data_IF_118525717024
#
_entry.id   IF_118525717024
#
_cell.length_a   1.000
_cell.length_b   1.000
_cell.length_c   1.000
_cell.angle_alpha   90.00
_cell.angle_beta   90.00
_cell.angle_gamma   90.00
#
_symmetry.space_group_name_H-M   'P 1'
#
loop_
_entity.id
_entity.type
_entity.pdbx_description
1 polymer ?
#
# COMPACT_ATOMS: atom_id res chain seq x y z
N UNK A 1 -0.20 -51.84 8.87
CA UNK A 1 -0.85 -50.90 7.79
C UNK A 1 0.51 -49.71 8.39
N UNK A 2 1.93 -50.02 8.56
CA UNK A 2 2.03 -49.50 6.94
C UNK A 2 2.37 -48.05 6.97
N UNK A 3 3.74 -48.00 7.85
CA UNK A 3 4.52 -46.77 8.11
C UNK A 3 5.72 -46.84 6.48
N UNK A 4 6.25 -45.66 6.60
CA UNK A 4 7.43 -45.16 5.72
C UNK A 4 6.68 -44.32 4.72
N UNK A 5 7.47 -43.26 4.35
CA UNK A 5 9.12 -42.56 4.59
C UNK A 5 9.32 -41.56 3.27
N UNK A 6 9.87 -40.50 3.20
CA UNK A 6 10.31 -39.30 2.15
C UNK A 6 9.92 -39.53 0.97
N UNK A 7 9.93 -37.88 0.57
CA UNK A 7 11.03 -36.97 0.22
C UNK A 7 10.73 -36.90 -1.28
N UNK A 8 10.88 -35.45 -2.06
CA UNK A 8 11.05 -35.09 -3.73
C UNK A 8 10.39 -35.15 -4.50
N UNK A 9 10.32 -33.62 -4.76
CA UNK A 9 10.05 -33.56 -6.32
C UNK A 9 10.68 -34.72 -7.70
N UNK A 10 9.69 -34.36 -8.15
CA UNK A 10 10.48 -34.46 -10.03
C UNK A 10 9.24 -35.10 -10.93
N UNK A 11 8.92 -34.28 -12.18
CA UNK A 11 8.62 -35.19 -13.43
C UNK A 11 7.43 -35.85 -13.54
N UNK A 12 6.40 -35.37 -14.50
CA UNK A 12 5.66 -36.29 -15.29
C UNK A 12 5.27 -35.29 -16.64
N UNK A 13 6.14 -35.09 -17.70
CA UNK A 13 5.54 -34.56 -18.79
C UNK A 13 6.67 -35.44 -19.37
N UNK A 14 5.82 -36.77 -20.54
CA UNK A 14 5.87 -36.88 -22.00
C UNK A 14 5.21 -36.84 -22.62
N UNK A 15 5.52 -36.13 -23.65
CA UNK A 15 4.28 -35.84 -24.64
C UNK A 15 5.18 -35.57 -25.92
N UNK A 16 5.63 -36.03 -27.01
CA UNK A 16 6.75 -36.51 -28.01
C UNK A 16 6.08 -35.27 -28.97
N UNK A 17 6.91 -34.87 -29.88
CA UNK A 17 6.73 -34.39 -30.94
C UNK A 17 6.95 -33.21 -31.67
N UNK A 18 7.55 -32.63 -32.99
CA UNK A 18 7.39 -31.93 -33.98
C UNK A 18 8.70 -30.65 -33.71
N UNK A 19 10.33 -31.05 -34.05
CA UNK A 19 11.00 -30.18 -34.57
C UNK A 19 9.92 -29.56 -35.89
N UNK A 20 9.75 -28.50 -35.99
CA UNK A 20 9.98 -27.18 -37.22
C UNK A 20 10.46 -25.87 -36.84
N UNK A 21 11.62 -26.13 -38.24
CA UNK A 21 12.03 -24.98 -38.60
C UNK A 21 11.15 -23.68 -38.91
N UNK A 22 10.32 -23.13 -37.93
CA UNK A 22 10.51 -21.43 -38.73
C UNK A 22 11.41 -20.35 -38.22
N UNK A 23 11.01 -19.65 -39.12
CA UNK A 23 12.02 -18.23 -39.06
C UNK A 23 10.96 -17.65 -38.01
N UNK A 24 11.91 -16.96 -36.96
CA UNK A 24 11.59 -16.21 -36.00
C UNK A 24 11.34 -14.64 -36.67
N UNK A 25 10.14 -14.83 -36.65
CA UNK A 25 9.11 -13.38 -36.68
C UNK A 25 9.56 -13.22 -35.25
N UNK A 26 10.11 -11.88 -34.72
CA UNK A 26 10.48 -11.99 -33.17
C UNK A 26 8.90 -11.74 -32.70
N UNK A 27 8.78 -12.60 -31.14
CA UNK A 27 7.28 -12.31 -31.32
C UNK A 27 6.98 -11.09 -30.53
N UNK A 28 5.65 -10.45 -31.47
CA UNK A 28 5.19 -9.46 -30.75
C UNK A 28 5.30 -9.01 -29.06
N UNK A 29 6.04 -8.65 -28.65
CA UNK A 29 6.14 -7.96 -27.42
C UNK A 29 4.77 -7.46 -26.85
N UNK A 30 4.31 -8.27 -26.01
CA UNK A 30 2.35 -8.47 -25.60
C UNK A 30 2.73 -7.43 -24.35
N UNK A 31 3.76 -6.59 -23.78
CA UNK A 31 3.48 -5.88 -22.62
C UNK A 31 4.77 -5.06 -22.50
N UNK A 32 4.52 -3.59 -22.14
CA UNK A 32 5.44 -2.63 -21.98
C UNK A 32 6.42 -3.30 -20.78
N UNK A 33 5.98 -3.95 -19.65
CA UNK A 33 6.23 -4.78 -18.74
C UNK A 33 7.55 -5.42 -19.16
N UNK A 34 7.73 -6.74 -20.07
CA UNK A 34 8.43 -7.48 -20.70
C UNK A 34 9.39 -6.79 -21.25
N UNK A 35 9.47 -5.10 -22.08
CA UNK A 35 9.95 -4.68 -22.41
C UNK A 35 11.67 -4.20 -21.53
N UNK A 36 11.25 -3.67 -20.42
CA UNK A 36 12.18 -2.82 -19.40
C UNK A 36 12.82 -4.14 -18.91
N UNK A 37 12.74 -5.59 -18.94
CA UNK A 37 14.05 -6.35 -18.32
C UNK A 37 14.67 -6.79 -19.98
N UNK A 38 14.86 -6.33 -20.94
CA UNK A 38 15.38 -6.48 -22.34
C UNK A 38 16.58 -5.49 -21.84
N UNK A 39 17.85 -6.27 -22.64
CA UNK A 39 19.07 -5.54 -22.85
C UNK A 39 18.96 -4.24 -23.48
N UNK A 40 20.21 -3.53 -23.46
CA UNK A 40 20.47 -2.67 -24.72
C UNK A 40 20.72 -2.66 -25.94
N UNK A 41 20.41 -2.03 -26.29
CA UNK A 41 20.94 -2.49 -28.16
C UNK A 41 19.62 -3.74 -28.84
N UNK A 42 18.62 -3.85 -28.16
CA UNK A 42 17.71 -5.32 -28.65
C UNK A 42 16.46 -4.39 -29.41
N UNK A 43 16.09 -4.85 -30.23
CA UNK A 43 15.20 -4.25 -31.47
C UNK A 43 13.99 -4.79 -30.66
N UNK A 44 12.79 -3.57 -30.88
CA UNK A 44 11.81 -3.64 -30.20
C UNK A 44 10.87 -3.19 -31.16
N UNK A 45 9.62 -3.77 -30.96
CA UNK A 45 7.93 -3.58 -31.96
C UNK A 45 6.88 -3.69 -30.87
N UNK A 46 6.53 -2.66 -30.33
CA UNK A 46 5.83 -2.05 -29.08
C UNK A 46 4.20 -2.02 -29.74
N UNK A 47 3.32 -2.40 -29.84
CA UNK A 47 1.55 -2.58 -30.49
C UNK A 47 0.85 -1.99 -29.15
N UNK A 48 -0.09 -1.20 -30.26
CA UNK A 48 -1.25 -0.44 -28.90
C UNK A 48 -0.80 0.21 -27.53
N UNK A 49 0.20 0.87 -26.71
CA UNK A 49 0.50 1.26 -26.15
C UNK A 49 -0.28 2.46 -26.17
N UNK A 50 -0.77 3.29 -25.35
CA UNK A 50 -1.56 4.65 -24.70
C UNK A 50 -0.18 5.60 -24.67
N UNK A 51 -0.01 6.66 -25.51
CA UNK A 51 0.91 7.67 -25.07
C UNK A 51 0.16 8.51 -23.62
N UNK A 52 0.68 8.63 -22.51
CA UNK A 52 0.54 8.81 -21.36
C UNK A 52 0.70 10.45 -21.42
N UNK A 53 1.69 10.90 -21.24
CA UNK A 53 2.50 12.71 -21.87
C UNK A 53 3.16 12.47 -23.08
N UNK A 54 3.42 13.80 -23.39
CA UNK A 54 4.37 14.00 -24.57
C UNK A 54 5.47 15.37 -23.68
N UNK A 55 6.60 15.14 -24.20
CA UNK A 55 7.53 16.50 -24.21
C UNK A 55 8.16 16.84 -25.59
N UNK A 56 8.72 18.01 -25.98
CA UNK A 56 10.03 17.94 -26.60
C UNK A 56 11.10 16.48 -26.92
N UNK A 57 10.61 16.14 -27.53
CA UNK A 57 12.21 15.06 -27.95
C UNK A 57 11.40 13.73 -27.45
N UNK A 58 10.57 13.18 -26.66
CA UNK A 58 9.83 11.69 -25.87
C UNK A 58 9.17 12.29 -25.60
N UNK A 59 8.26 10.92 -25.54
CA UNK A 59 6.95 10.62 -24.96
C UNK A 59 6.86 9.46 -24.16
N UNK A 60 5.90 9.31 -23.51
CA UNK A 60 5.63 7.95 -22.41
C UNK A 60 4.65 7.26 -22.93
N UNK A 61 4.49 5.80 -22.89
CA UNK A 61 3.37 5.44 -23.23
C UNK A 61 3.02 3.83 -22.34
N UNK A 62 2.05 3.34 -22.45
CA UNK A 62 1.89 2.42 -21.38
C UNK A 62 0.72 1.02 -22.01
N UNK A 63 0.53 0.15 -21.54
CA UNK A 63 -0.46 -0.83 -21.83
C UNK A 63 -1.50 -1.18 -20.49
N UNK A 64 -2.05 -2.01 -21.10
CA UNK A 64 -3.40 -2.50 -19.57
C UNK A 64 -2.83 -3.01 -18.30
N UNK A 65 -1.26 -3.80 -18.40
CA UNK A 65 -0.85 -3.72 -16.66
C UNK A 65 -0.25 -2.29 -16.42
N UNK A 66 -0.56 -1.24 -16.91
CA UNK A 66 -0.19 0.43 -16.44
C UNK A 66 0.93 0.44 -15.90
N UNK A 67 2.14 -0.22 -17.02
CA UNK A 67 3.59 -0.08 -16.93
C UNK A 67 3.56 0.70 -18.02
N UNK A 68 4.85 1.75 -17.62
CA UNK A 68 4.86 2.92 -18.26
C UNK A 68 6.82 2.76 -18.84
N UNK A 69 6.85 3.47 -20.03
CA UNK A 69 7.96 3.64 -20.47
C UNK A 69 8.34 4.37 -21.94
N UNK A 70 9.59 5.21 -21.64
CA UNK A 70 10.03 6.31 -22.33
C UNK A 70 10.23 5.84 -23.70
N UNK A 71 9.52 6.90 -24.58
CA UNK A 71 10.01 6.58 -26.01
C UNK A 71 10.26 7.91 -26.41
N UNK A 72 12.12 7.95 -26.45
CA UNK A 72 12.64 8.80 -27.83
C UNK A 72 12.18 9.15 -28.92
N UNK A 73 11.69 10.34 -29.33
CA UNK A 73 11.42 10.64 -30.87
C UNK A 73 11.01 12.12 -31.09
N UNK A 74 11.43 12.45 -32.14
CA UNK A 74 11.02 13.79 -32.76
C UNK A 74 9.73 14.00 -33.18
N UNK A 75 8.75 12.56 -33.31
CA UNK A 75 7.31 12.79 -34.15
C UNK A 75 6.71 13.21 -32.70
N UNK A 76 5.87 14.11 -33.14
CA UNK A 76 4.54 14.94 -32.31
C UNK A 76 3.39 14.13 -32.52
N UNK A 77 3.39 13.62 -30.93
CA UNK A 77 2.07 12.94 -30.75
C UNK A 77 1.10 13.55 -29.57
N UNK A 78 0.13 13.44 -29.38
CA UNK A 78 -1.24 13.60 -28.36
C UNK A 78 -1.51 12.79 -27.24
N UNK A 79 -1.34 12.98 -25.74
CA UNK A 79 -1.94 12.48 -24.88
C UNK A 79 -3.15 11.51 -25.19
N UNK A 80 -3.43 10.23 -24.55
CA UNK A 80 -4.46 9.13 -24.79
C UNK A 80 -4.13 9.35 -26.49
N UNK A 81 -3.50 8.70 -27.35
CA UNK A 81 -3.15 8.46 -28.58
C UNK A 81 -2.59 7.23 -28.37
N UNK A 82 -3.53 6.25 -29.33
CA UNK A 82 -2.30 4.47 -29.22
C UNK A 82 -1.64 4.90 -30.43
N UNK A 83 -0.27 4.40 -29.88
CA UNK A 83 1.21 3.96 -30.45
C UNK A 83 1.48 2.64 -30.78
N UNK A 84 1.87 2.56 -32.03
CA UNK A 84 2.96 1.69 -32.26
C UNK A 84 4.13 1.70 -32.50
N UNK A 85 5.62 1.27 -31.82
CA UNK A 85 6.60 2.13 -32.09
C UNK A 85 7.45 0.67 -32.04
N UNK A 86 8.66 1.18 -32.88
CA UNK A 86 9.78 0.47 -33.57
C UNK A 86 11.18 1.14 -33.15
N UNK A 87 12.07 0.34 -32.92
CA UNK A 87 13.10 1.16 -32.23
C UNK A 87 14.11 -0.04 -31.64
N UNK A 88 15.00 0.30 -30.93
CA UNK A 88 15.91 -0.36 -30.18
C UNK A 88 15.92 0.52 -28.35
N UNK A 89 16.47 -0.92 -27.83
CA UNK A 89 15.82 -0.71 -26.01
C UNK A 89 17.37 0.22 -26.16
N UNK A 90 17.54 1.02 -25.08
CA UNK A 90 18.34 1.66 -24.04
C UNK A 90 18.31 2.11 -22.52
N UNK A 91 19.52 2.42 -22.42
CA UNK A 91 19.30 2.76 -20.69
C UNK A 91 20.03 4.58 -20.93
N UNK A 92 18.93 5.43 -20.86
CA UNK A 92 19.31 6.82 -20.92
C UNK A 92 19.32 7.65 -19.65
N UNK A 93 20.29 8.52 -19.44
CA UNK A 93 20.96 8.97 -18.15
C UNK A 93 19.36 8.78 -17.31
N UNK A 94 19.95 8.79 -15.75
CA UNK A 94 19.39 8.32 -15.04
C UNK A 94 19.32 6.56 -14.65
N UNK A 95 19.62 6.13 -15.55
CA UNK A 95 19.63 4.71 -15.42
C UNK A 95 17.84 3.94 -15.91
N UNK A 96 17.22 4.89 -16.48
CA UNK A 96 15.92 5.18 -16.83
C UNK A 96 15.73 4.33 -18.26
N UNK A 97 14.66 3.24 -18.33
CA UNK A 97 14.91 2.35 -19.45
C UNK A 97 14.26 3.20 -20.55
N UNK A 98 14.22 3.82 -21.84
CA UNK A 98 13.73 4.11 -23.06
C UNK A 98 14.03 3.13 -24.28
N UNK A 99 13.50 3.75 -25.16
CA UNK A 99 12.85 3.22 -26.32
C UNK A 99 13.64 4.28 -27.53
N UNK A 100 14.47 4.24 -27.90
CA UNK A 100 14.96 5.47 -29.16
C UNK A 100 13.91 4.98 -30.58
N UNK A 101 12.81 5.34 -30.58
CA UNK A 101 12.40 4.96 -31.25
C UNK A 101 13.10 5.31 -33.29
N UNK A 102 13.12 4.43 -33.81
CA UNK A 102 13.12 4.28 -35.29
C UNK A 102 12.03 4.47 -36.50
N UNK A 103 10.36 4.40 -35.65
CA UNK A 103 9.69 4.76 -36.33
C UNK A 103 8.17 4.67 -35.15
N UNK A 104 7.57 5.38 -35.15
CA UNK A 104 5.99 5.77 -34.56
C UNK A 104 5.05 5.58 -35.52
N UNK A 105 4.11 4.87 -35.42
CA UNK A 105 2.24 5.08 -36.21
C UNK A 105 1.42 5.42 -34.81
N UNK A 106 0.63 6.16 -35.52
CA UNK A 106 -0.51 6.15 -34.81
C UNK A 106 -1.51 5.83 -34.83
N UNK A 107 -2.37 5.26 -34.23
CA UNK A 107 -3.66 4.25 -33.76
C UNK A 107 -4.29 5.66 -33.46
N UNK A 108 -5.71 4.67 -33.14
CA UNK A 108 -6.93 5.76 -32.51
C UNK A 108 -6.90 6.11 -30.46
N UNK A 109 -8.20 6.54 -30.44
CA UNK A 109 -7.92 6.74 -28.88
C UNK A 109 -7.45 5.55 -27.71
N UNK A 110 -7.12 6.06 -26.88
CA UNK A 110 -6.82 4.94 -25.75
C UNK A 110 -7.29 5.75 -24.48
N UNK A 111 -6.85 5.11 -22.98
CA UNK A 111 -7.27 5.62 -21.90
C UNK A 111 -6.05 5.29 -21.22
N UNK A 112 -5.34 6.57 -20.59
CA UNK A 112 -4.17 6.59 -20.10
C UNK A 112 -5.08 7.12 -18.69
N UNK A 113 -4.51 6.08 -17.28
CA UNK A 113 -4.64 5.95 -16.04
C UNK A 113 -3.60 5.85 -15.30
N UNK A 114 -3.98 7.10 -13.81
CA UNK A 114 -2.31 6.90 -13.21
C UNK A 114 -2.44 5.65 -12.23
N UNK A 115 -1.03 5.18 -12.24
CA UNK A 115 -0.53 4.13 -11.25
C UNK A 115 -0.64 4.41 -9.91
N UNK A 116 -1.66 4.18 -8.98
CA UNK A 116 -2.19 4.03 -7.61
C UNK A 116 -0.90 3.84 -6.97
N UNK A 117 0.46 4.13 -6.81
CA UNK A 117 1.57 3.81 -5.89
C UNK A 117 1.93 4.54 -4.76
N UNK A 118 2.40 3.35 -3.65
CA UNK A 118 2.52 4.36 -2.47
C UNK A 118 3.55 5.01 -2.62
N UNK A 119 3.80 6.20 -1.91
CA UNK A 119 5.36 6.92 -1.64
C UNK A 119 6.58 5.92 -1.81
N UNK A 120 6.46 5.07 -0.34
CA UNK A 120 7.46 4.00 -0.79
C UNK A 120 7.85 3.65 -2.52
N UNK A 121 7.04 3.05 -3.10
CA UNK A 121 7.15 3.02 -4.42
C UNK A 121 7.95 3.44 -5.36
N UNK A 122 7.39 5.16 -5.41
CA UNK A 122 8.27 6.51 -5.90
C UNK A 122 9.61 6.58 -5.81
N UNK A 123 9.79 6.25 -3.95
CA UNK A 123 10.53 6.49 -3.67
C UNK A 123 11.76 5.54 -3.30
N UNK A 124 11.19 4.56 -3.42
CA UNK A 124 12.19 3.08 -3.14
C UNK A 124 11.45 2.41 -1.93
N UNK A 125 12.54 0.55 -2.06
CA UNK A 125 11.86 -0.37 -0.81
C UNK A 125 13.08 -0.99 -0.72
N UNK A 126 13.62 -1.37 0.66
CA UNK A 126 15.23 -2.24 0.76
C UNK A 126 15.03 -3.42 0.23
N UNK A 127 15.03 -3.75 -1.02
CA UNK A 127 15.26 -4.91 -1.41
C UNK A 127 16.44 -4.89 -2.25
N UNK A 128 18.14 -5.50 -1.85
CA UNK A 128 18.91 -5.16 -2.97
C UNK A 128 19.21 -6.41 -3.36
N UNK A 129 19.50 -6.36 -4.80
CA UNK A 129 19.43 -7.44 -5.70
C UNK A 129 20.85 -8.04 -4.97
N UNK A 130 20.85 -9.48 -5.32
CA UNK A 130 22.52 -9.72 -5.30
C UNK A 130 23.66 -9.29 -6.21
N UNK A 131 23.71 -8.82 -7.08
CA UNK A 131 24.56 -7.80 -7.85
C UNK A 131 23.91 -6.16 -7.20
N UNK A 132 23.98 -6.39 -6.19
CA UNK A 132 24.07 -5.21 -4.99
C UNK A 132 22.69 -3.84 -5.55
N UNK A 133 22.64 -4.04 -5.80
CA UNK A 133 20.93 -2.63 -5.55
C UNK A 133 19.39 -2.24 -6.18
N UNK A 134 18.77 -1.22 -5.80
CA UNK A 134 17.46 -0.96 -6.36
C UNK A 134 17.85 0.12 -7.43
N UNK A 135 17.02 -0.29 -8.41
CA UNK A 135 18.05 0.65 -9.41
C UNK A 135 17.73 1.83 -9.29
N UNK A 136 18.05 3.05 -9.27
CA UNK A 136 18.22 4.51 -9.34
C UNK A 136 18.57 5.51 -10.60
N UNK A 137 17.55 6.68 -10.22
CA UNK A 137 17.78 7.95 -10.98
C UNK A 137 19.58 8.67 -11.82
N UNK A 138 20.53 7.67 -12.06
CA UNK A 138 21.78 8.51 -12.27
C UNK A 138 22.70 7.47 -13.07
N UNK A 139 22.19 6.45 -13.51
CA UNK A 139 22.80 5.17 -13.71
C UNK A 139 23.54 3.88 -13.39
N UNK A 140 23.23 3.78 -12.20
CA UNK A 140 23.21 2.57 -11.28
C UNK A 140 22.44 1.61 -11.99
N UNK A 141 22.26 0.53 -11.58
CA UNK A 141 20.94 -0.06 -10.92
C UNK A 141 20.23 1.14 -10.91
N UNK A 142 19.26 1.61 -11.76
CA UNK A 142 18.11 2.47 -11.82
C UNK A 142 16.48 2.50 -11.13
N UNK A 143 15.87 3.80 -11.39
CA UNK A 143 14.02 3.74 -10.48
C UNK A 143 13.11 3.50 -11.55
N UNK A 144 12.67 2.56 -10.85
CA UNK A 144 11.51 1.72 -12.25
C UNK A 144 10.54 3.08 -12.36
N UNK A 145 10.81 3.51 -11.24
CA UNK A 145 9.17 4.89 -11.20
C UNK A 145 9.70 6.08 -12.49
N UNK A 146 11.00 6.46 -12.50
CA UNK A 146 10.74 7.77 -13.29
C UNK A 146 10.22 7.99 -14.53
N UNK A 147 9.40 9.00 -14.73
CA UNK A 147 8.97 9.01 -15.99
C UNK A 147 7.32 8.67 -16.32
N UNK A 148 6.85 8.45 -14.74
CA UNK A 148 5.49 7.18 -15.05
C UNK A 148 4.39 8.08 -14.63
N UNK A 149 3.35 8.19 -15.08
CA UNK A 149 1.94 9.13 -14.86
C UNK A 149 1.37 8.38 -13.87
N UNK A 150 1.81 8.82 -12.78
CA UNK A 150 1.69 7.91 -11.13
C UNK A 150 0.49 8.73 -10.22
N UNK A 151 -0.69 8.07 -9.78
CA UNK A 151 -1.51 8.70 -8.40
C UNK A 151 -0.43 8.39 -6.78
N UNK A 152 0.34 9.21 -6.33
CA UNK A 152 0.59 9.44 -5.12
C UNK A 152 0.15 10.06 -3.69
N UNK A 153 -0.57 9.69 -2.60
CA UNK A 153 -1.09 9.90 -1.64
C UNK A 153 -0.20 9.72 -0.46
N UNK A 154 -0.78 10.98 -0.06
CA UNK A 154 0.03 10.99 1.89
C UNK A 154 -0.32 12.35 2.62
N UNK A 155 0.27 12.69 3.71
CA UNK A 155 -0.03 13.97 4.51
C UNK A 155 1.12 14.94 3.75
N UNK A 156 0.60 16.08 3.38
CA UNK A 156 1.28 17.37 2.77
C UNK A 156 2.48 18.00 4.36
N UNK A 157 3.71 17.57 4.23
CA UNK A 157 4.59 17.83 5.19
C UNK A 157 5.34 18.94 4.66
N UNK A 158 5.32 20.29 5.71
CA UNK A 158 6.04 21.76 4.82
C UNK A 158 4.91 22.32 3.80
N UNK A 159 5.81 22.97 2.66
CA UNK A 159 5.12 23.81 1.74
C UNK A 159 5.19 22.62 0.20
N UNK A 160 5.97 21.69 0.24
CA UNK A 160 5.93 21.03 -1.44
C UNK A 160 6.55 19.34 -0.81
N UNK A 161 6.24 19.08 0.15
CA UNK A 161 6.58 17.61 0.39
C UNK A 161 4.96 16.48 1.20
N UNK A 162 5.09 15.32 0.68
CA UNK A 162 3.69 14.79 0.42
C UNK A 162 4.71 13.40 1.66
N UNK A 163 4.16 13.29 2.98
CA UNK A 163 5.03 11.78 3.41
C UNK A 163 3.58 10.72 3.53
N UNK A 164 3.77 9.24 3.80
CA UNK A 164 3.04 8.65 3.76
C UNK A 164 3.31 7.90 5.43
N UNK A 165 3.92 8.92 6.39
CA UNK A 165 4.78 8.27 7.51
C UNK A 165 5.96 7.24 7.35
N UNK A 166 6.07 6.80 6.21
CA UNK A 166 7.38 6.19 6.19
C UNK A 166 8.65 6.57 4.78
N UNK A 167 8.05 7.59 3.88
CA UNK A 167 8.84 8.34 3.27
C UNK A 167 8.14 9.91 3.00
N UNK A 168 9.12 10.43 2.35
CA UNK A 168 9.05 11.95 2.20
C UNK A 168 9.14 12.20 0.69
N UNK A 169 8.17 12.53 -0.44
CA UNK A 169 8.16 12.80 -1.69
C UNK A 169 7.99 14.32 -1.72
N UNK A 170 8.82 14.57 -2.69
CA UNK A 170 9.27 15.94 -3.15
C UNK A 170 8.03 16.15 -3.98
N UNK A 171 7.25 17.65 -4.36
CA UNK A 171 6.25 17.83 -4.68
C UNK A 171 6.63 19.02 -5.70
N UNK A 172 6.81 18.56 -6.75
CA UNK A 172 7.02 20.05 -8.77
C UNK A 172 6.10 20.50 -8.60
N UNK A 173 5.07 21.54 -7.75
CA UNK A 173 3.96 22.01 -7.83
C UNK A 173 3.69 23.24 -8.67
N UNK A 174 3.17 23.28 -9.79
CA UNK A 174 2.77 24.47 -10.67
C UNK A 174 2.50 25.55 -10.56
N UNK A 175 3.03 26.67 -10.73
CA UNK A 175 2.73 28.00 -10.38
C UNK A 175 1.10 28.21 -10.62
N UNK A 176 0.83 28.55 -9.58
CA UNK A 176 -0.62 29.38 -9.75
C UNK A 176 -1.33 28.38 -8.62
N UNK A 177 -0.97 26.99 -8.49
CA UNK A 177 -1.75 25.93 -7.54
C UNK A 177 -1.88 26.67 -6.11
N UNK A 178 -2.74 26.36 -5.76
CA UNK A 178 -2.49 26.74 -4.19
C UNK A 178 -2.32 25.96 -3.08
N UNK A 179 -1.21 26.80 -2.31
CA UNK A 179 -0.49 26.57 -1.28
C UNK A 179 -0.93 25.05 -0.48
N UNK A 180 -0.40 24.26 -0.31
CA UNK A 180 -0.38 23.06 0.14
C UNK A 180 -0.83 23.31 1.86
N UNK A 181 -1.98 22.94 2.63
CA UNK A 181 -1.90 22.89 3.73
C UNK A 181 -1.51 21.62 4.41
N UNK A 182 0.02 22.08 5.51
CA UNK A 182 0.40 20.96 6.14
C UNK A 182 -0.36 20.29 7.13
N UNK A 183 0.05 19.17 7.00
CA UNK A 183 -0.70 17.75 7.67
C UNK A 183 -2.39 17.90 6.69
N UNK A 184 -2.31 18.18 5.49
CA UNK A 184 -3.79 17.69 4.96
C UNK A 184 -3.38 16.54 4.16
N UNK A 185 -4.52 15.42 3.88
CA UNK A 185 -4.33 14.72 3.16
C UNK A 185 -4.57 14.89 2.29
N UNK A 186 -3.36 14.26 0.93
CA UNK A 186 -3.81 14.76 -0.45
C UNK A 186 -3.34 14.05 -0.97
N UNK A 187 -4.16 13.70 -2.18
CA UNK A 187 -3.74 12.45 -3.62
C UNK A 187 -3.00 13.64 -4.27
N UNK A 188 -1.81 13.06 -4.97
CA UNK A 188 -1.32 14.04 -5.93
C UNK A 188 -1.51 12.79 -7.40
N UNK A 189 -1.54 13.56 -8.48
CA UNK A 189 -1.90 12.42 -9.67
C UNK A 189 -0.23 13.55 -10.29
N UNK A 190 0.21 12.75 -11.09
CA UNK A 190 1.64 13.43 -11.56
C UNK A 190 2.56 12.70 -12.55
N UNK A 191 3.61 13.14 -12.94
CA UNK A 191 4.79 12.49 -13.21
C UNK A 191 5.79 12.19 -12.32
N UNK A 192 6.44 11.08 -11.40
CA UNK A 192 7.07 10.66 -11.06
C UNK A 192 8.43 11.25 -11.42
N UNK A 193 9.62 11.80 -10.38
CA UNK A 193 10.76 12.41 -11.28
C UNK A 193 11.55 12.21 -9.97
N UNK A 194 12.48 13.26 -10.31
CA UNK A 194 14.18 13.15 -9.17
C UNK A 194 14.07 14.62 -9.63
N UNK A 195 14.67 15.05 -8.21
CA UNK A 195 15.23 16.78 -7.98
C UNK A 195 16.26 16.27 -7.14
N UNK A 196 17.39 17.37 -7.25
CA UNK A 196 18.11 17.59 -6.21
C UNK A 196 18.15 18.43 -4.93
N UNK A 197 18.28 18.12 -4.25
CA UNK A 197 18.25 18.28 -2.75
C UNK A 197 18.89 19.81 -2.44
N UNK A 198 19.54 20.33 -3.22
CA UNK A 198 20.53 21.09 -2.95
C UNK A 198 21.92 20.89 -2.32
N UNK A 199 22.04 19.98 -1.64
CA UNK A 199 22.88 19.24 -0.85
C UNK A 199 24.05 18.39 -2.05
N UNK A 200 23.63 18.35 -3.36
CA UNK A 200 24.20 17.25 -4.62
C UNK A 200 23.66 16.20 -4.86
N UNK A 201 22.70 15.74 -3.74
CA UNK A 201 22.23 13.82 -3.60
C UNK A 201 21.02 14.60 -4.47
N UNK A 202 20.37 13.24 -5.21
CA UNK A 202 18.89 13.40 -5.70
C UNK A 202 18.16 12.53 -5.38
N UNK A 203 16.89 13.18 -4.93
CA UNK A 203 15.91 12.69 -4.43
C UNK A 203 14.44 12.55 -5.33
N UNK A 204 13.85 11.72 -4.41
CA UNK A 204 12.29 11.51 -5.47
C UNK A 204 11.45 12.48 -5.46
N UNK A 205 10.50 12.96 -6.36
CA UNK A 205 9.74 14.16 -6.93
C UNK A 205 8.06 13.46 -8.01
N UNK A 206 7.49 13.83 -7.80
CA UNK A 206 6.20 13.95 -8.39
C UNK A 206 5.88 15.89 -8.93
N UNK A 207 6.11 15.58 -10.41
CA UNK A 207 5.50 16.45 -11.53
C UNK A 207 4.20 16.35 -11.63
N UNK A 208 3.88 17.72 -10.67
CA UNK A 208 2.10 17.61 -10.96
C UNK A 208 1.74 18.73 -12.56
N UNK A 209 0.94 17.94 -12.68
CA UNK A 209 1.01 18.83 -14.10
C UNK A 209 0.23 20.17 -14.15
N UNK A 210 -1.34 19.66 -13.31
CA UNK A 210 -2.34 21.22 -13.42
C UNK A 210 -2.41 20.93 -11.67
N UNK A 211 -2.93 22.37 -11.25
CA UNK A 211 -3.57 22.38 -9.97
C UNK A 211 -4.85 21.45 -9.55
N UNK A 212 -5.72 21.19 -10.55
CA UNK A 212 -6.52 19.80 -9.91
C UNK A 212 -5.91 18.27 -9.61
N UNK A 213 -4.43 18.28 -10.22
CA UNK A 213 -4.24 17.18 -9.80
C UNK A 213 -3.79 16.88 -8.57
N UNK A 214 -4.01 18.14 -8.12
CA UNK A 214 -3.62 17.59 -6.30
C UNK A 214 -5.42 17.68 -6.03
N UNK A 215 -5.85 16.48 -5.35
CA UNK A 215 -6.98 16.29 -4.67
C UNK A 215 -6.68 16.34 -3.50
N UNK A 216 -7.18 17.45 -2.56
CA UNK A 216 -6.84 17.41 -1.16
C UNK A 216 -8.26 16.20 -1.38
N UNK A 217 -7.39 15.11 -0.35
CA UNK A 217 -9.08 13.86 -0.14
C UNK A 217 -9.60 14.07 1.58
N UNK A 218 -9.98 15.48 1.53
CA UNK A 218 -10.32 16.05 2.67
C UNK A 218 -9.04 16.43 3.65
N UNK A 219 -9.22 17.91 4.08
CA UNK A 219 -8.91 18.02 5.54
C UNK A 219 -9.38 17.48 6.39
N UNK A 220 -9.45 15.83 6.35
CA UNK A 220 -9.96 14.98 7.06
C UNK A 220 -10.03 15.27 8.65
N UNK A 221 -10.59 15.94 9.09
CA UNK A 221 -10.57 15.76 10.89
C UNK A 221 -10.36 14.30 10.84
N UNK A 222 -9.55 13.86 11.44
CA UNK A 222 -9.21 12.86 11.72
C UNK A 222 -10.34 11.63 12.21
N UNK A 223 -10.87 10.84 11.04
CA UNK A 223 -11.62 10.51 11.63
C UNK A 223 -11.32 8.56 12.11
N UNK A 224 -10.05 9.04 12.80
CA UNK A 224 -9.29 7.75 13.41
C UNK A 224 -9.78 7.88 15.35
N UNK A 225 -10.55 8.65 15.55
CA UNK A 225 -11.10 8.89 16.92
C UNK A 225 -9.78 9.31 18.01
N UNK A 226 -9.56 9.20 18.97
CA UNK A 226 -8.22 9.66 19.73
C UNK A 226 -7.20 8.86 19.48
N UNK A 227 -6.05 9.59 19.32
CA UNK A 227 -4.93 8.97 18.72
C UNK A 227 -3.52 8.72 19.86
N UNK A 228 -2.77 8.00 20.59
CA UNK A 228 -2.13 7.94 21.87
C UNK A 228 -0.57 7.76 20.72
N UNK A 229 0.51 8.71 20.86
CA UNK A 229 1.74 9.13 20.88
C UNK A 229 2.82 7.26 21.29
N UNK A 230 3.43 6.98 20.31
CA UNK A 230 4.06 5.79 20.59
C UNK A 230 5.34 6.56 20.43
N UNK A 231 6.19 6.50 21.30
CA UNK A 231 7.78 7.37 20.98
C UNK A 231 8.61 5.88 20.05
N UNK A 232 9.62 6.81 19.20
CA UNK A 232 10.23 5.74 18.68
C UNK A 232 11.27 5.32 19.79
N UNK A 233 11.92 3.75 19.18
CA UNK A 233 13.00 3.11 20.12
C UNK A 233 12.79 1.66 20.23
N UNK A 234 13.96 0.82 20.68
CA UNK A 234 13.62 -0.65 21.00
C UNK A 234 12.76 -0.88 21.76
N UNK A 235 11.82 -1.67 21.48
CA UNK A 235 11.36 -2.34 22.65
C UNK A 235 11.53 -4.17 22.40
N UNK A 236 11.12 -4.75 23.29
CA UNK A 236 11.09 -6.68 23.42
C UNK A 236 9.89 -6.80 22.85
N UNK A 237 9.85 -7.48 21.66
CA UNK A 237 8.56 -8.12 20.86
C UNK A 237 8.98 -9.80 21.02
N UNK A 238 7.76 -10.27 21.13
CA UNK A 238 7.56 -11.79 21.32
C UNK A 238 7.27 -12.24 23.08
N UNK A 239 7.29 -12.98 23.24
CA UNK A 239 6.71 -13.75 24.93
C UNK A 239 7.91 -12.88 25.79
N UNK A 240 7.69 -12.71 26.80
CA UNK A 240 8.28 -12.32 28.16
C UNK A 240 8.36 -13.70 28.46
N UNK A 241 9.83 -13.82 28.87
CA UNK A 241 10.32 -14.69 29.52
C UNK A 241 9.56 -15.12 30.65
N UNK A 242 9.60 -16.91 31.15
CA UNK A 242 8.71 -17.30 32.09
C UNK A 242 7.67 -17.16 31.48
N UNK A 243 6.85 -16.76 30.25
CA UNK A 243 5.41 -16.85 29.99
C UNK A 243 5.01 -18.25 29.84
N UNK A 244 4.34 -18.58 30.31
CA UNK A 244 3.99 -20.64 30.52
C UNK A 244 2.47 -21.13 29.34
N UNK A 245 2.04 -20.09 29.08
CA UNK A 245 1.08 -19.62 27.96
C UNK A 245 1.02 -19.10 26.69
N UNK A 246 2.45 -18.44 26.54
CA UNK A 246 2.33 -18.29 25.11
C UNK A 246 3.30 -19.37 23.85
N UNK A 247 2.18 -19.70 22.88
CA UNK A 247 2.58 -20.30 22.25
C UNK A 247 4.06 -20.41 21.10
N UNK A 248 4.09 -21.40 20.75
CA UNK A 248 5.99 -21.67 19.92
C UNK A 248 6.03 -20.66 19.21
N UNK A 249 5.37 -19.96 18.34
CA UNK A 249 5.05 -18.69 17.32
C UNK A 249 5.18 -17.09 17.88
N UNK A 250 5.41 -17.36 19.21
CA UNK A 250 5.11 -16.26 20.17
C UNK A 250 6.66 -16.02 20.53
N UNK A 251 7.40 -16.73 20.53
CA UNK A 251 9.11 -17.02 20.72
C UNK A 251 9.92 -17.09 19.73
N UNK A 252 11.07 -16.28 20.13
CA UNK A 252 11.47 -16.27 21.49
C UNK A 252 11.37 -14.37 21.48
N UNK A 253 11.80 -13.90 22.46
CA UNK A 253 11.56 -12.41 22.83
C UNK A 253 12.58 -12.05 21.72
N UNK A 254 12.60 -10.82 21.67
CA UNK A 254 13.69 -10.22 20.38
C UNK A 254 13.18 -8.64 20.33
N UNK A 255 14.69 -7.86 20.18
CA UNK A 255 14.59 -7.05 20.02
C UNK A 255 14.17 -6.18 18.81
N UNK A 256 12.92 -5.09 19.03
CA UNK A 256 12.76 -4.65 17.43
C UNK A 256 12.56 -3.03 17.63
N UNK A 257 13.25 -2.66 16.64
CA UNK A 257 13.57 -0.84 16.72
C UNK A 257 12.17 -0.49 16.35
N UNK A 258 11.36 0.32 15.98
CA UNK A 258 10.49 1.16 15.46
C UNK A 258 10.60 2.67 15.55
N UNK A 259 10.29 3.40 14.28
CA UNK A 259 10.26 5.04 14.46
C UNK A 259 9.39 5.45 15.23
N UNK A 260 8.63 6.61 15.72
CA UNK A 260 7.82 7.35 16.11
C UNK A 260 6.65 7.01 15.59
N UNK A 261 5.24 6.48 16.48
CA UNK A 261 3.97 6.50 15.27
C UNK A 261 2.95 7.04 16.49
N UNK A 262 1.55 6.85 15.85
CA UNK A 262 0.33 6.94 16.56
C UNK A 262 -0.59 6.05 16.82
N UNK A 263 -1.36 5.47 17.05
CA UNK A 263 -1.89 4.65 17.28
C UNK A 263 -3.62 4.54 18.10
N UNK A 264 -4.81 4.33 17.23
CA UNK A 264 -6.02 4.48 18.08
C UNK A 264 -5.83 4.27 19.14
N UNK A 265 -6.44 5.20 20.60
CA UNK A 265 -6.66 4.64 21.90
C UNK A 265 -7.32 3.75 21.88
N UNK A 266 -8.56 3.68 21.15
CA UNK A 266 -9.66 2.46 20.77
C UNK A 266 -9.68 1.58 19.72
N UNK A 267 -10.71 0.80 19.77
CA UNK A 267 -10.42 0.33 18.49
C UNK A 267 -12.06 1.64 17.27
N UNK A 268 -11.64 1.02 16.18
CA UNK A 268 -12.89 1.66 15.52
C UNK A 268 -14.49 1.43 15.77
N UNK A 269 -15.13 2.58 16.07
CA UNK A 269 -16.15 2.47 16.57
C UNK A 269 -17.38 2.21 15.25
N UNK A 270 -18.96 1.53 15.23
CA UNK A 270 -19.86 1.84 15.07
C UNK A 270 -19.90 2.81 14.33
N UNK A 271 -20.35 4.03 15.10
CA UNK A 271 -20.29 5.55 14.91
C UNK A 271 -19.65 5.93 13.78
N UNK A 272 -17.99 5.57 14.02
CA UNK A 272 -17.34 6.59 13.44
C UNK A 272 -17.10 5.09 11.98
N UNK A 273 -17.47 4.10 11.66
CA UNK A 273 -17.50 3.03 10.44
C UNK A 273 -18.80 3.59 9.78
N UNK A 274 -19.84 4.14 10.34
CA UNK A 274 -20.73 4.40 9.78
C UNK A 274 -20.33 5.50 8.83
N UNK A 275 -19.68 6.34 9.53
CA UNK A 275 -18.95 7.65 8.38
C UNK A 275 -18.45 7.37 7.26
N UNK A 276 -17.67 6.56 7.39
CA UNK A 276 -16.95 5.60 5.93
C UNK A 276 -18.09 5.36 5.40
N UNK A 277 -19.37 4.59 5.52
CA UNK A 277 -20.30 3.90 4.55
C UNK A 277 -21.02 4.87 3.78
N UNK A 278 -21.48 5.90 4.67
CA UNK A 278 -21.85 7.22 4.21
C UNK A 278 -21.42 7.73 4.06
N UNK A 279 -19.64 8.21 3.71
CA UNK A 279 -19.20 8.86 2.84
C UNK A 279 -18.86 7.72 1.21
N UNK A 280 -19.54 6.40 0.98
CA UNK A 280 -19.56 5.97 -0.28
C UNK A 280 -18.39 5.27 -0.17
N UNK A 281 -17.45 4.91 0.81
CA UNK A 281 -16.74 3.66 1.05
C UNK A 281 -17.02 2.20 0.71
N UNK A 282 -17.63 2.01 -0.01
CA UNK A 282 -18.01 0.37 -0.65
C UNK A 282 -18.00 0.80 -1.76
N UNK A 283 -18.67 1.74 -2.68
CA UNK A 283 -18.59 2.49 -3.53
C UNK A 283 -17.49 3.22 -4.06
N UNK A 284 -16.41 3.25 -3.58
CA UNK A 284 -15.19 4.23 -3.86
C UNK A 284 -14.05 3.14 -3.94
N UNK A 285 -13.41 2.30 -5.12
CA UNK A 285 -12.37 1.63 -5.61
C UNK A 285 -10.97 2.11 -5.05
N UNK A 286 -11.36 3.96 -5.11
CA UNK A 286 -9.82 4.67 -3.88
C UNK A 286 -9.31 3.78 -2.65
N UNK A 287 -10.19 3.75 -2.12
CA UNK A 287 -10.40 3.30 -1.01
C UNK A 287 -9.74 2.14 -0.74
N UNK A 288 -9.59 0.94 -1.48
CA UNK A 288 -9.19 -0.40 -1.48
C UNK A 288 -7.99 -0.77 -2.66
N UNK A 289 -7.25 -1.78 -1.81
CA UNK A 289 -6.19 -2.45 -2.53
C UNK A 289 -7.13 -3.30 -3.80
N UNK A 290 -6.35 -3.50 -4.83
CA UNK A 290 -6.80 -4.42 -5.54
C UNK A 290 -6.99 -5.76 -5.35
N UNK A 291 -6.54 -6.28 -4.45
CA UNK A 291 -7.41 -7.53 -4.30
C UNK A 291 -8.82 -7.58 -3.58
N UNK A 292 -8.87 -6.33 -2.61
CA UNK A 292 -9.54 -5.80 -1.29
C UNK A 292 -11.10 -5.41 -2.43
N UNK A 293 -10.44 -4.46 -3.56
CA UNK A 293 -11.58 -4.29 -4.33
C UNK A 293 -12.23 -5.14 -5.01
N UNK A 294 -11.25 -6.39 -5.61
CA UNK A 294 -11.82 -7.69 -6.39
C UNK A 294 -12.46 -8.61 -5.21
N UNK A 295 -12.20 -8.52 -4.15
CA UNK A 295 -13.00 -9.44 -2.93
C UNK A 295 -14.09 -8.81 -2.20
N UNK A 296 -14.42 -7.63 -2.37
CA UNK A 296 -15.46 -6.51 -2.28
C UNK A 296 -16.28 -6.55 -3.35
N UNK A 297 -16.38 -6.97 -4.59
CA UNK A 297 -16.96 -6.89 -5.29
C UNK A 297 -17.24 -8.68 -5.84
N UNK A 298 -16.48 -9.70 -5.21
CA UNK A 298 -16.69 -11.18 -5.14
C UNK A 298 -17.55 -11.41 -4.10
N UNK A 299 -17.41 -10.85 -3.34
CA UNK A 299 -18.86 -11.15 -2.36
C UNK A 299 -19.95 -10.24 -2.44
N UNK A 300 -20.13 -9.24 -2.95
CA UNK A 300 -20.68 -8.38 -3.32
C UNK A 300 -21.03 -7.53 -1.78
N UNK A 301 -20.11 -7.15 -1.20
CA UNK A 301 -19.76 -6.54 0.02
C UNK A 301 -20.36 -4.94 0.11
N UNK A 302 -21.06 -4.67 1.51
CA UNK A 302 -21.98 -2.97 0.70
C UNK A 302 -21.87 -2.83 2.59
N UNK A 303 -21.51 -3.75 3.67
CA UNK A 303 -21.42 -3.00 4.66
C UNK A 303 -21.02 -4.22 5.50
N UNK A 304 -20.55 -3.94 6.70
CA UNK A 304 -19.76 -5.12 7.45
C UNK A 304 -20.74 -6.37 8.01
N UNK A 305 -20.18 -8.01 7.89
CA UNK A 305 -21.10 -8.84 8.42
C UNK A 305 -22.02 -8.14 9.65
N UNK A 306 -23.62 -8.71 9.91
CA UNK A 306 -24.10 -8.44 10.95
C UNK A 306 -24.52 -7.12 11.08
N UNK A 307 -24.27 -6.21 9.92
CA UNK A 307 -24.18 -4.48 10.59
C UNK A 307 -25.97 -4.69 11.02
N UNK A 308 -26.83 -4.99 10.14
CA UNK A 308 -28.02 -4.91 10.13
C UNK A 308 -29.01 -6.06 11.11
N UNK A 309 -28.28 -7.06 11.30
CA UNK A 309 -28.87 -8.43 11.82
C UNK A 309 -29.59 -8.05 13.20
N UNK A 310 -30.96 -8.06 13.16
CA UNK A 310 -31.29 -8.16 14.34
C UNK A 310 -32.17 -9.55 14.83
N UNK A 311 -31.92 -10.64 14.37
CA UNK A 311 -32.47 -11.47 14.37
C UNK A 311 -31.21 -12.92 14.77
N UNK A 312 -30.23 -12.27 14.54
CA UNK A 312 -29.06 -13.39 15.41
C UNK A 312 -29.35 -13.78 16.80
N UNK A 313 -29.58 -14.12 17.84
CA UNK A 313 -29.35 -14.68 19.33
C UNK A 313 -29.29 -13.66 20.33
N UNK A 314 -30.14 -12.55 20.15
CA UNK A 314 -30.70 -11.59 21.14
C UNK A 314 -29.38 -11.02 21.67
N UNK A 315 -28.37 -10.67 21.04
CA UNK A 315 -27.61 -9.50 21.46
C UNK A 315 -27.43 -7.98 20.63
N UNK A 316 -27.18 -8.26 19.21
CA UNK A 316 -26.65 -7.45 18.20
C UNK A 316 -27.21 -5.85 18.29
N UNK A 317 -28.75 -5.98 18.45
CA UNK A 317 -29.74 -4.88 18.76
C UNK A 317 -29.30 -4.15 20.24
N UNK A 318 -28.31 -4.14 20.61
CA UNK A 318 -27.76 -3.72 21.77
C UNK A 318 -26.48 -2.41 21.53
N UNK A 319 -25.77 -2.89 20.29
CA UNK A 319 -24.65 -2.30 20.50
C UNK A 319 -25.24 -0.88 19.86
N UNK A 320 -24.46 -0.02 20.54
CA UNK A 320 -24.63 1.49 20.18
C UNK A 320 -23.26 1.71 18.90
N UNK A 321 -23.26 2.98 18.77
CA UNK A 321 -22.46 3.67 18.17
C UNK A 321 -20.83 3.56 18.45
N UNK A 322 -20.97 3.53 19.85
CA UNK A 322 -19.88 3.44 20.78
C UNK A 322 -19.15 2.13 20.79
N UNK A 323 -19.64 1.06 20.22
CA UNK A 323 -19.25 -0.21 20.21
C UNK A 323 -18.02 -0.31 19.12
N UNK A 324 -16.98 -1.22 19.48
CA UNK A 324 -16.26 -1.97 18.20
C UNK A 324 -16.93 -2.07 17.16
N UNK A 325 -16.74 -1.76 15.74
CA UNK A 325 -16.76 -2.14 14.77
C UNK A 325 -16.33 -3.93 14.52
N UNK A 326 -17.64 -4.60 14.22
CA UNK A 326 -17.63 -6.27 14.15
C UNK A 326 -17.41 -6.85 12.77
N UNK A 327 -17.29 -8.04 12.58
CA UNK A 327 -17.98 -8.52 11.25
C UNK A 327 -16.80 -8.17 9.91
N UNK A 328 -15.97 -7.30 9.92
CA UNK A 328 -15.35 -6.71 9.06
C UNK A 328 -14.32 -7.41 8.40
N UNK A 329 -14.08 -7.68 7.24
CA UNK A 329 -12.86 -8.46 6.77
C UNK A 329 -11.05 -7.38 7.01
N UNK A 330 -10.30 -8.26 7.01
CA UNK A 330 -8.46 -7.25 6.97
C UNK A 330 -9.29 -6.28 5.34
N UNK A 331 -9.48 -6.32 4.77
CA UNK A 331 -9.55 -5.81 3.43
C UNK A 331 -10.51 -4.68 3.60
N UNK A 332 -11.93 -4.64 4.62
CA UNK A 332 -12.57 -3.79 4.73
C UNK A 332 -11.99 -2.41 6.05
N UNK A 333 -10.79 -3.42 7.01
CA UNK A 333 -10.39 -2.08 7.57
C UNK A 333 -8.87 -1.54 6.73
N UNK A 334 -8.38 -2.09 6.19
CA UNK A 334 -7.42 -1.28 5.48
C UNK A 334 -8.60 0.14 4.79
N UNK A 335 -9.18 -0.19 3.76
CA UNK A 335 -10.60 0.29 3.13
C UNK A 335 -10.76 1.51 3.97
N UNK A 336 -10.88 1.41 5.12
CA UNK A 336 -11.66 2.13 6.21
C UNK A 336 -10.14 3.32 6.49
N UNK A 337 -9.33 2.89 6.98
CA UNK A 337 -7.63 3.22 7.33
C UNK A 337 -7.75 4.24 5.94
N UNK A 338 -7.73 3.78 4.94
CA UNK A 338 -7.54 4.54 3.63
C UNK A 338 -8.27 5.93 3.43
N UNK A 339 -9.55 5.55 3.52
CA UNK A 339 -10.51 6.70 3.76
C UNK A 339 -10.39 7.67 4.82
N UNK A 340 -10.14 7.22 6.24
CA UNK A 340 -10.35 8.14 7.53
C UNK A 340 -8.13 8.69 7.38
N UNK A 341 -7.22 8.46 6.71
CA UNK A 341 -6.02 9.00 6.10
C UNK A 341 -5.14 8.52 7.29
N UNK A 342 -5.45 6.99 7.86
CA UNK A 342 -4.51 6.23 8.65
C UNK A 342 -3.89 5.26 7.79
N UNK A 343 -3.50 3.94 8.81
CA UNK A 343 -2.91 2.80 8.34
C UNK A 343 -3.46 1.98 9.61
N UNK A 344 -3.66 0.61 8.76
CA UNK A 344 -3.21 -0.45 10.03
C UNK A 344 -1.92 -0.36 10.62
N UNK A 345 -1.62 -0.88 11.85
CA UNK A 345 -0.50 -0.87 12.75
C UNK A 345 -0.06 -1.93 12.60
N UNK A 346 1.49 -2.54 12.02
CA UNK A 346 2.34 -3.76 12.01
C UNK A 346 1.89 -4.31 13.08
N UNK A 347 2.22 -6.34 13.20
CA UNK A 347 2.69 -6.70 14.14
C UNK A 347 3.09 -6.26 15.36
N UNK A 348 4.53 -5.49 14.86
CA UNK A 348 5.47 -4.67 15.75
C UNK A 348 4.59 -3.82 16.81
N UNK A 349 4.52 -2.89 15.92
CA UNK A 349 3.85 -1.48 16.22
C UNK A 349 2.57 -1.78 17.24
N UNK A 350 1.52 -3.17 16.67
CA UNK A 350 0.39 -3.63 17.75
C UNK A 350 0.76 -3.55 18.93
N UNK A 351 2.07 -4.52 19.17
CA UNK A 351 2.31 -5.33 19.83
C UNK A 351 3.33 -4.30 20.86
N UNK A 352 3.94 -3.47 20.57
CA UNK A 352 5.24 -2.43 21.16
C UNK A 352 3.56 -1.53 22.38
N UNK A 353 2.37 -1.22 21.39
CA UNK A 353 1.96 -0.20 22.03
C UNK A 353 1.05 -0.97 23.29
N UNK A 354 0.74 -2.41 22.97
CA UNK A 354 0.23 -2.90 23.84
C UNK A 354 1.03 -3.46 24.80
N UNK A 355 2.21 -4.03 25.01
CA UNK A 355 2.99 -4.19 26.43
C UNK A 355 4.13 -3.81 26.46
N UNK A 356 4.77 -3.21 25.79
CA UNK A 356 5.94 -1.88 26.21
C UNK A 356 5.46 -1.10 27.08
N UNK A 357 6.10 -1.40 28.07
CA UNK A 357 5.91 -0.20 29.35
C UNK A 357 7.31 0.48 29.58
N UNK A 358 6.79 2.09 28.96
CA UNK A 358 8.20 2.84 28.24
C UNK A 358 8.87 3.34 29.89
N UNK A 359 7.58 3.43 31.12
CA UNK A 359 8.09 3.88 32.37
C UNK A 359 9.23 2.64 32.56
N UNK A 360 9.11 1.51 32.66
CA UNK A 360 9.57 0.44 33.57
C UNK A 360 10.93 -0.78 32.20
N UNK A 361 11.09 0.15 30.92
CA UNK A 361 11.65 -0.35 29.98
C UNK A 361 11.46 -1.97 29.56
N UNK A 362 10.54 -2.60 29.67
CA UNK A 362 10.12 -4.09 30.21
C UNK A 362 8.97 -4.39 29.29
N UNK A 363 8.54 -5.48 28.85
CA UNK A 363 7.31 -6.19 27.98
C UNK A 363 6.53 -6.30 29.27
N UNK A 364 5.68 -6.40 29.30
CA UNK A 364 4.69 -7.67 30.63
C UNK A 364 3.52 -8.50 29.62
N UNK A 365 2.80 -9.02 30.51
CA UNK A 365 2.37 -10.31 30.00
C UNK A 365 0.75 -9.72 29.86
N UNK A 366 0.49 -8.80 29.82
CA UNK A 366 -0.47 -8.21 30.04
C UNK A 366 -0.38 -7.05 29.89
N UNK A 367 -1.44 -5.76 28.97
CA UNK A 367 -1.37 -4.10 29.06
C UNK A 367 -1.02 -3.75 30.27
N UNK A 368 -1.65 -4.26 31.28
CA UNK A 368 -1.45 -3.68 32.96
C UNK A 368 -0.90 -4.60 33.97
N UNK A 369 0.39 -5.61 33.57
CA UNK A 369 0.95 -6.02 34.07
C UNK A 369 0.99 -7.47 34.17
N UNK A 370 2.14 -8.30 35.06
CA UNK A 370 1.95 -9.48 34.59
C UNK A 370 0.79 -10.60 35.53
N UNK A 371 0.26 -9.76 35.90
CA UNK A 371 -0.91 -10.72 36.98
C UNK A 371 -2.48 -10.47 36.43
N UNK A 372 -2.92 -11.53 35.88
CA UNK A 372 -4.34 -11.77 34.86
C UNK A 372 -5.20 -10.93 36.25
N UNK A 373 -6.13 -9.85 35.43
CA UNK A 373 -7.34 -9.59 36.00
C UNK A 373 -8.87 -9.32 35.32
N UNK A 374 -9.69 -10.36 35.53
CA UNK A 374 -10.56 -10.41 34.76
C UNK A 374 -11.66 -9.14 34.47
N UNK A 375 -11.41 -8.39 35.25
CA UNK A 375 -11.91 -6.36 35.58
C UNK A 375 -11.38 -5.74 34.08
N UNK A 376 -10.03 -6.08 33.77
CA UNK A 376 -9.58 -5.18 33.04
C UNK A 376 -9.68 -5.58 31.36
N UNK A 377 -10.20 -6.79 31.00
CA UNK A 377 -10.81 -7.17 29.72
C UNK A 377 -12.28 -7.41 29.53
N UNK A 378 -12.33 -7.45 28.19
CA UNK A 378 -13.86 -8.41 27.81
C UNK A 378 -13.23 -9.79 27.04
N UNK A 379 -13.64 -11.03 27.77
CA UNK A 379 -13.06 -12.09 27.34
C UNK A 379 -14.76 -13.03 27.29
N UNK A 380 -14.86 -14.30 26.89
CA UNK A 380 -15.76 -14.89 27.05
C UNK A 380 -16.00 -15.56 28.27
N UNK A 381 -15.26 -15.58 29.33
CA UNK A 381 -15.15 -16.31 30.55
C UNK A 381 -15.16 -15.39 31.63
N UNK A 382 -15.04 -13.87 31.52
CA UNK A 382 -15.30 -13.31 32.64
C UNK A 382 -16.75 -13.04 33.22
N UNK A 383 -17.80 -13.30 32.33
CA UNK A 383 -19.38 -13.08 32.93
C UNK A 383 -19.66 -12.01 33.02
N UNK A 384 -19.19 -10.46 32.58
CA UNK A 384 -19.15 -9.20 33.09
C UNK A 384 -19.91 -8.41 31.96
N UNK A 385 -19.97 -8.67 30.63
CA UNK A 385 -21.40 -9.12 29.60
C UNK A 385 -21.64 -9.94 29.21
N UNK A 386 -22.60 -9.57 28.47
CA UNK A 386 -23.55 -11.33 28.11
C UNK A 386 -22.49 -11.45 26.87
N UNK A 387 -22.03 -12.51 26.65
CA UNK A 387 -20.98 -13.28 26.00
C UNK A 387 -20.73 -13.47 24.52
N UNK A 388 -22.02 -12.33 23.67
CA UNK A 388 -22.25 -12.25 22.27
C UNK A 388 -21.99 -10.51 22.02
N UNK A 389 -21.43 -10.06 23.50
CA UNK A 389 -21.22 -8.49 23.63
C UNK A 389 -19.66 -7.89 23.09
N UNK A 390 -19.48 -7.14 22.50
CA UNK A 390 -18.38 -6.13 22.62
C UNK A 390 -18.82 -4.69 23.64
N UNK A 391 -17.68 -4.86 24.53
CA UNK A 391 -17.87 -3.44 25.59
C UNK A 391 -17.78 -2.23 24.83
N UNK A 392 -18.42 -1.10 24.91
CA UNK A 392 -18.24 0.03 24.48
C UNK A 392 -16.92 0.41 24.59
N UNK A 393 -16.07 1.43 23.94
CA UNK A 393 -15.16 2.13 23.98
C UNK A 393 -14.69 2.92 25.01
N UNK A 394 -13.61 2.58 25.80
CA UNK A 394 -13.80 3.20 26.94
C UNK A 394 -14.37 2.78 28.72
N UNK A 395 -14.93 1.51 28.08
CA UNK A 395 -15.64 0.70 29.18
C UNK A 395 -13.98 0.22 30.54
N UNK A 396 -13.20 0.27 29.67
CA UNK A 396 -11.95 -0.17 30.40
C UNK A 396 -11.03 1.05 30.98
N UNK A 397 -10.31 1.37 32.01
CA UNK A 397 -9.51 2.91 32.33
C UNK A 397 -8.16 2.07 31.72
N UNK A 398 -7.50 2.47 31.25
CA UNK A 398 -6.49 3.16 30.60
C UNK A 398 -5.22 2.58 30.26
N UNK A 399 -4.94 2.19 28.47
CA UNK A 399 -3.45 1.34 28.43
C UNK A 399 -4.03 0.18 28.48
N UNK A 400 -4.77 0.03 27.25
CA UNK A 400 -5.38 -1.07 27.08
C UNK A 400 -5.41 -1.34 25.61
N UNK A 401 -4.48 -1.31 24.95
CA UNK A 401 -4.12 -1.74 23.43
C UNK A 401 -4.17 -3.47 23.44
N UNK A 402 -5.55 -4.37 24.12
CA UNK A 402 -5.79 -5.82 23.83
C UNK A 402 -6.87 -6.09 23.86
N UNK A 403 -7.66 -6.49 22.32
CA UNK A 403 -8.49 -7.61 22.46
C UNK A 403 -8.02 -8.95 22.38
N UNK A 404 -9.02 -9.61 23.14
CA UNK A 404 -9.73 -11.32 23.41
C UNK A 404 -11.00 -11.16 23.37
N UNK A 405 -11.62 -11.37 22.30
CA UNK A 405 -13.03 -12.21 22.21
C UNK A 405 -12.51 -13.15 20.92
N UNK A 406 -12.87 -14.50 21.27
CA UNK A 406 -13.04 -15.62 21.08
C UNK A 406 -14.08 -15.76 19.65
N UNK A 407 -14.63 -15.44 19.33
CA UNK A 407 -14.99 -15.48 18.17
C UNK A 407 -15.12 -14.37 17.01
N UNK A 408 -13.87 -14.03 15.98
CA UNK A 408 -13.79 -13.06 14.81
C UNK A 408 -12.92 -12.66 14.83
N UNK A 409 -11.85 -13.17 13.87
CA UNK A 409 -11.07 -12.51 13.16
C UNK A 409 -10.94 -11.32 11.99
#
# INVERSE_FOLDING_TARGET
MGGNAMSIRRILLIGALLILFSARIAPAITSVGALKTMPDAAQVSLEGAVVTLCFPGFFYVQDSNRVGIRITSSQVVSPNTKVTVTGVMSTVGCGERAINATGVTLGGSGSASPLGMPISAVGGSNVMSANGGQIGATGGVGLNNVGWYIRAWGRVVGSNKLSDGSHELNLIIPQGASPLVNGALVAVTGISNIVSDGNGNVVPAVLIAKPNDIQVLGVTTLYGGEMIRIPEGDFLMGAVPGDGTAFPSEKPQHSVYLNEYSIGKYEVTRGEYRKFMDAGGYQNPSYWSQEGWYYKCLYNLTQPAWWDKTWLWDGFQFQTDNHPVVGISWYEAEAYCNWAGVRLPTEAEWEKAAHWNPDLGVATIYPWGNNWDPMRVQIYSNGILPTFYTAPVGFYPRRQLLWLHGYGW
#
